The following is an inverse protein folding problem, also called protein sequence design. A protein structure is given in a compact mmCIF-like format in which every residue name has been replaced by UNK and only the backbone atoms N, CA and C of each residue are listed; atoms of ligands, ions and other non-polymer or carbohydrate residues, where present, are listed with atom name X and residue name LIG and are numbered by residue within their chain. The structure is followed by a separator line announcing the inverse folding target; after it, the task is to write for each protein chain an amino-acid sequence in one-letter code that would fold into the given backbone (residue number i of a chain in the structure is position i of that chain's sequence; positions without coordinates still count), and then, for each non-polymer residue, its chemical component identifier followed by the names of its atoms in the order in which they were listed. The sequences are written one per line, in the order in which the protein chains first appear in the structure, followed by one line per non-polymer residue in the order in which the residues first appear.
data_IF_556622797094
#
_entry.id   IF_556622797094
#
_cell.length_a   1.000
_cell.length_b   1.000
_cell.length_c   1.000
_cell.angle_alpha   90.00
_cell.angle_beta   90.00
_cell.angle_gamma   90.00
#
_symmetry.space_group_name_H-M   'P 1'
#
loop_
_entity.id
_entity.type
_entity.pdbx_description
1 polymer ?
#
# COMPACT_ATOMS: atom_id res chain seq x y z
N UNK A 1 21.37 32.58 31.03
CA UNK A 1 19.57 33.11 30.87
C UNK A 1 18.91 31.74 31.62
N UNK A 2 18.46 31.82 32.66
CA UNK A 2 17.90 30.89 33.51
C UNK A 2 16.41 30.80 33.09
N UNK A 3 16.43 30.13 32.31
CA UNK A 3 14.82 29.29 31.88
C UNK A 3 13.42 29.32 32.98
N UNK A 4 14.55 29.36 34.61
CA UNK A 4 13.40 29.36 35.41
C UNK A 4 12.71 30.28 36.12
N UNK A 5 13.53 31.56 35.77
CA UNK A 5 12.78 33.16 35.76
C UNK A 5 11.36 33.06 34.86
N UNK A 6 11.11 32.65 34.20
CA UNK A 6 10.44 32.62 33.39
C UNK A 6 8.86 32.14 33.42
N UNK A 7 9.44 30.71 33.65
CA UNK A 7 8.44 29.66 34.59
C UNK A 7 7.44 30.25 35.85
N UNK A 8 8.14 30.65 36.27
CA UNK A 8 7.71 30.84 38.15
C UNK A 8 7.00 32.38 37.62
N UNK A 9 6.83 32.85 36.54
CA UNK A 9 5.54 34.06 35.89
C UNK A 9 4.40 33.49 35.30
N UNK A 10 4.11 32.20 35.15
CA UNK A 10 3.15 31.54 34.84
C UNK A 10 2.56 30.89 35.69
N UNK A 11 1.02 31.85 35.67
CA UNK A 11 -0.15 31.38 36.41
C UNK A 11 -0.77 30.22 35.58
N UNK A 12 -1.29 29.47 36.26
CA UNK A 12 -1.96 28.43 35.90
C UNK A 12 -3.29 29.20 35.56
N UNK A 13 -3.85 29.04 33.93
CA UNK A 13 -4.80 29.51 33.59
C UNK A 13 -6.44 28.20 34.50
N UNK A 14 -7.10 29.04 34.42
CA UNK A 14 -9.01 28.02 34.78
C UNK A 14 -9.52 26.79 33.94
N UNK A 15 -8.21 26.54 34.03
CA UNK A 15 -7.83 24.83 33.05
C UNK A 15 -7.92 23.21 33.75
N UNK A 16 -8.31 22.75 33.62
CA UNK A 16 -7.87 21.53 34.32
C UNK A 16 -6.66 21.02 34.06
N UNK A 17 -5.76 21.28 34.48
CA UNK A 17 -4.23 20.57 34.42
C UNK A 17 -4.51 19.15 33.87
N UNK A 18 -4.33 18.45 32.90
CA UNK A 18 -4.03 17.44 32.23
C UNK A 18 -3.01 16.33 33.14
N UNK A 19 -2.92 15.22 33.30
CA UNK A 19 -2.42 14.19 33.83
C UNK A 19 -0.71 14.01 32.83
N UNK A 20 0.04 13.81 32.73
CA UNK A 20 0.99 13.19 32.49
C UNK A 20 1.66 12.02 32.29
N UNK A 21 0.46 11.20 32.27
CA UNK A 21 0.82 9.76 31.71
C UNK A 21 -0.43 9.25 31.09
N UNK A 22 -1.68 10.08 30.94
CA UNK A 22 -3.30 9.44 30.14
C UNK A 22 -3.01 11.18 29.69
N UNK A 23 -3.45 10.64 28.36
CA UNK A 23 -4.16 11.96 27.13
C UNK A 23 -5.83 12.12 27.54
N UNK A 24 -5.98 13.58 27.93
CA UNK A 24 -7.45 13.97 27.81
C UNK A 24 -7.83 13.36 26.98
N UNK A 25 -9.47 12.69 26.94
CA UNK A 25 -9.74 12.04 25.42
C UNK A 25 -10.43 12.68 24.46
N UNK A 26 -10.27 14.16 24.88
CA UNK A 26 -10.63 14.85 23.54
C UNK A 26 -9.27 15.08 22.67
N UNK A 27 -7.97 14.59 23.01
CA UNK A 27 -6.60 14.48 22.62
C UNK A 27 -6.45 13.41 22.15
N UNK A 28 -6.94 12.14 23.05
CA UNK A 28 -7.29 10.80 21.66
C UNK A 28 -8.20 10.97 20.88
N UNK A 29 -9.29 11.39 20.38
CA UNK A 29 -10.26 11.75 19.66
C UNK A 29 -9.33 12.45 18.58
N UNK A 30 -8.91 13.22 18.55
CA UNK A 30 -8.07 14.42 17.97
C UNK A 30 -6.61 13.98 17.26
N UNK A 31 -6.47 12.77 17.99
CA UNK A 31 -4.88 12.54 17.53
C UNK A 31 -5.64 11.37 16.73
N UNK A 32 -6.53 10.54 17.30
CA UNK A 32 -7.49 8.91 15.79
C UNK A 32 -7.74 10.04 14.83
N UNK A 33 -8.46 11.02 14.44
CA UNK A 33 -8.69 12.11 13.72
C UNK A 33 -7.38 11.94 12.81
N UNK A 34 -6.14 12.89 13.14
CA UNK A 34 -5.08 12.73 12.11
C UNK A 34 -4.80 11.62 11.51
N UNK A 35 -4.74 10.63 12.87
CA UNK A 35 -4.31 9.23 12.16
C UNK A 35 -5.07 8.82 10.73
N UNK A 36 -6.60 8.84 10.93
CA UNK A 36 -7.23 8.79 9.52
C UNK A 36 -7.37 9.11 8.33
N UNK A 37 -6.68 10.97 9.01
CA UNK A 37 -6.61 11.56 7.71
C UNK A 37 -5.17 11.25 7.06
N UNK A 38 -4.45 10.90 7.89
CA UNK A 38 -3.23 10.42 7.12
C UNK A 38 -2.89 9.25 6.64
N UNK A 39 -4.13 8.52 6.92
CA UNK A 39 -3.85 6.49 6.54
C UNK A 39 -4.17 6.89 4.86
N UNK A 40 -4.08 6.57 3.90
CA UNK A 40 -4.35 6.58 2.39
C UNK A 40 -5.33 5.63 2.76
N UNK A 41 -6.20 5.86 1.58
CA UNK A 41 -7.54 4.62 1.42
C UNK A 41 -7.14 3.37 1.02
N UNK A 42 -6.13 3.78 0.11
CA UNK A 42 -5.58 2.25 -0.50
C UNK A 42 -4.84 1.35 0.66
N UNK A 43 -4.31 2.03 1.69
CA UNK A 43 -3.75 1.42 2.99
C UNK A 43 -5.08 0.84 3.70
N UNK A 44 -6.00 1.54 4.29
CA UNK A 44 -7.25 0.83 4.81
C UNK A 44 -7.42 -0.76 4.34
N UNK A 45 -8.06 -0.15 2.78
CA UNK A 45 -8.56 -1.34 2.26
C UNK A 45 -7.36 -2.61 2.24
N UNK A 46 -6.06 -2.33 1.92
CA UNK A 46 -5.31 -3.44 1.78
C UNK A 46 -5.12 -3.84 3.58
N UNK A 47 -5.01 -3.27 4.80
CA UNK A 47 -5.35 -3.73 6.12
C UNK A 47 -6.16 -4.66 6.77
N UNK A 48 -7.62 -3.94 6.02
CA UNK A 48 -9.15 -4.58 6.29
C UNK A 48 -8.77 -5.92 5.42
N UNK A 49 -8.18 -5.82 4.34
CA UNK A 49 -8.37 -7.49 3.43
C UNK A 49 -7.40 -8.47 4.38
N UNK A 50 -6.11 -8.16 4.86
CA UNK A 50 -5.35 -8.81 5.68
C UNK A 50 -6.17 -9.31 6.83
N UNK A 51 -6.34 -8.27 8.13
CA UNK A 51 -7.32 -8.62 9.52
C UNK A 51 -8.13 -9.89 8.87
N UNK A 52 -9.22 -9.32 8.17
CA UNK A 52 -10.26 -10.48 7.64
C UNK A 52 -9.65 -11.40 6.92
N UNK A 53 -8.71 -11.70 6.63
CA UNK A 53 -7.83 -13.15 6.01
C UNK A 53 -7.46 -13.37 7.85
N UNK A 54 -6.87 -13.11 8.53
CA UNK A 54 -6.04 -13.41 9.86
C UNK A 54 -7.70 -13.60 10.65
N UNK A 55 -8.23 -12.81 11.20
CA UNK A 55 -9.24 -13.38 11.62
C UNK A 55 -10.19 -14.84 11.11
N UNK A 56 -10.19 -14.90 9.58
CA UNK A 56 -10.92 -15.93 9.12
C UNK A 56 -10.13 -17.37 9.33
N UNK A 57 -8.38 -16.97 9.13
CA UNK A 57 -7.33 -18.20 9.52
C UNK A 57 -7.61 -18.65 10.74
N UNK A 58 -7.85 -18.09 11.63
CA UNK A 58 -7.78 -17.97 12.84
C UNK A 58 -8.51 -18.90 13.61
N UNK A 59 -9.89 -18.31 13.22
CA UNK A 59 -11.15 -19.25 13.41
C UNK A 59 -11.21 -20.86 13.11
N UNK A 60 -10.87 -20.73 11.76
CA UNK A 60 -10.60 -21.80 11.11
C UNK A 60 -9.66 -23.15 11.80
N UNK A 61 -8.29 -22.51 12.43
CA UNK A 61 -7.24 -23.12 12.48
C UNK A 61 -7.09 -23.25 14.54
N UNK A 62 -7.81 -22.59 14.90
CA UNK A 62 -7.69 -22.40 16.62
C UNK A 62 -8.78 -21.98 17.07
N UNK A 63 -10.06 -21.78 16.22
CA UNK A 63 -11.21 -20.99 16.74
C UNK A 63 -11.34 -20.24 17.53
N UNK A 64 -10.15 -19.14 17.54
CA UNK A 64 -10.07 -18.35 18.34
C UNK A 64 -10.43 -16.75 17.39
N UNK A 65 -11.21 -15.94 17.80
CA UNK A 65 -11.23 -14.53 17.05
C UNK A 65 -9.97 -13.67 17.09
N UNK A 66 -9.76 -12.67 16.14
CA UNK A 66 -8.50 -12.11 16.04
C UNK A 66 -9.04 -10.62 17.18
N UNK A 67 -8.13 -9.97 17.78
CA UNK A 67 -8.11 -9.20 18.92
C UNK A 67 -8.71 -10.00 20.39
N UNK A 68 -8.93 -11.25 20.80
CA UNK A 68 -9.03 -11.81 21.71
C UNK A 68 -7.63 -11.54 23.14
N UNK A 69 -6.37 -11.29 22.20
CA UNK A 69 -5.40 -11.22 23.34
C UNK A 69 -4.10 -11.28 21.98
N UNK A 70 -2.60 -11.20 22.55
CA UNK A 70 -1.67 -11.28 22.01
C UNK A 70 -1.56 -12.85 21.24
N UNK A 71 -0.96 -12.50 19.98
CA UNK A 71 -0.87 -13.86 19.14
C UNK A 71 0.75 -14.23 19.60
N UNK A 72 0.77 -15.60 19.52
CA UNK A 72 2.11 -15.85 20.32
C UNK A 72 3.20 -15.99 18.95
N UNK A 73 4.27 -15.83 19.17
CA UNK A 73 4.83 -16.14 17.83
C UNK A 73 5.09 -17.46 16.81
N UNK A 74 4.57 -18.45 17.76
CA UNK A 74 4.52 -19.65 17.24
C UNK A 74 3.02 -19.75 15.95
N UNK A 75 2.11 -18.70 16.35
CA UNK A 75 1.33 -18.44 15.70
C UNK A 75 1.57 -17.92 13.96
N UNK A 76 2.16 -17.16 14.64
CA UNK A 76 2.91 -16.12 13.11
C UNK A 76 3.73 -17.24 11.97
N UNK A 77 4.72 -18.09 13.03
CA UNK A 77 5.32 -18.63 12.24
C UNK A 77 4.82 -19.85 11.45
N UNK A 78 3.42 -20.65 11.88
CA UNK A 78 2.89 -21.39 11.03
C UNK A 78 1.79 -21.18 10.34
N UNK A 79 1.56 -19.67 10.45
CA UNK A 79 1.25 -19.14 9.51
C UNK A 79 1.68 -19.10 8.04
N UNK A 80 3.30 -18.80 8.11
CA UNK A 80 4.44 -19.07 6.73
C UNK A 80 4.83 -20.19 6.53
N UNK A 81 4.44 -21.66 7.25
CA UNK A 81 4.88 -23.24 6.85
C UNK A 81 3.60 -23.04 6.17
N UNK A 82 2.07 -22.79 6.30
CA UNK A 82 0.90 -22.89 6.19
C UNK A 82 0.70 -22.26 4.54
N UNK A 83 1.39 -21.29 3.83
CA UNK A 83 1.14 -20.71 2.93
C UNK A 83 1.96 -20.32 2.10
N UNK A 84 3.76 -20.61 2.95
CA UNK A 84 4.73 -20.99 1.63
C UNK A 84 5.19 -22.00 1.59
N UNK A 85 5.29 -22.22 0.20
CA UNK A 85 5.56 -23.43 -0.14
C UNK A 85 6.88 -23.92 -0.10
N UNK A 86 7.09 -24.76 0.47
CA UNK A 86 8.90 -25.01 0.50
C UNK A 86 9.53 -26.51 -0.07
N UNK A 87 10.59 -26.33 -0.76
CA UNK A 87 11.44 -27.81 -1.22
C UNK A 87 10.93 -28.82 -0.55
N UNK A 88 10.86 -30.16 -0.80
CA UNK A 88 11.21 -31.70 0.20
C UNK A 88 12.28 -32.12 -0.33
N UNK A 89 12.65 -33.04 -0.32
CA UNK A 89 13.82 -34.09 -0.60
C UNK A 89 13.61 -34.80 -2.00
N UNK A 90 12.38 -35.27 -2.24
CA UNK A 90 12.03 -35.35 -3.81
C UNK A 90 11.78 -34.51 -4.53
N UNK A 91 12.31 -33.19 -4.04
CA UNK A 91 12.37 -31.77 -5.48
C UNK A 91 11.21 -31.42 -5.65
N UNK A 92 10.24 -31.80 -5.02
CA UNK A 92 9.00 -31.32 -4.95
C UNK A 92 8.33 -30.36 -4.18
N UNK A 93 7.35 -29.26 -4.25
CA UNK A 93 7.15 -28.26 -3.18
C UNK A 93 5.50 -28.09 -2.79
N UNK A 94 5.73 -28.02 -1.41
CA UNK A 94 4.87 -28.07 -0.63
C UNK A 94 4.33 -27.34 0.67
N UNK A 95 3.01 -27.22 1.04
CA UNK A 95 2.97 -26.17 2.06
C UNK A 95 1.96 -26.42 2.97
N UNK A 96 2.23 -26.42 4.27
CA UNK A 96 1.17 -27.15 5.37
C UNK A 96 -0.37 -26.73 5.75
N UNK A 97 -0.86 -26.23 4.52
CA UNK A 97 -2.13 -25.51 5.04
C UNK A 97 -3.22 -26.82 4.83
N UNK A 98 -4.14 -27.54 5.62
CA UNK A 98 -4.87 -28.00 5.34
C UNK A 98 -6.18 -27.93 4.14
N UNK A 99 -6.03 -29.09 3.18
CA UNK A 99 -6.88 -28.90 1.69
C UNK A 99 -8.16 -28.10 1.98
N UNK A 100 -8.99 -28.81 2.92
CA UNK A 100 -10.39 -28.40 4.19
C UNK A 100 -9.91 -27.13 4.36
N UNK A 101 -9.13 -26.20 4.90
CA UNK A 101 -8.84 -24.95 5.71
C UNK A 101 -8.89 -23.94 4.38
N UNK A 102 -8.02 -24.89 3.30
CA UNK A 102 -7.67 -23.70 2.28
C UNK A 102 -9.03 -23.58 1.22
N UNK A 103 -9.77 -24.46 0.94
CA UNK A 103 -10.88 -24.44 0.23
C UNK A 103 -12.34 -23.45 1.25
N UNK A 104 -12.07 -23.60 2.87
CA UNK A 104 -12.85 -23.01 3.74
C UNK A 104 -12.80 -21.16 3.21
N UNK A 105 -11.00 -21.02 3.50
CA UNK A 105 -10.84 -19.56 3.11
C UNK A 105 -11.04 -19.19 1.06
N UNK A 106 -10.61 -20.08 0.48
CA UNK A 106 -11.49 -20.11 -0.37
C UNK A 106 -13.01 -19.69 -0.63
N UNK A 107 -13.95 -19.96 -0.40
CA UNK A 107 -15.32 -20.15 -0.53
C UNK A 107 -15.61 -18.77 0.44
N UNK A 108 -14.97 -18.89 1.68
CA UNK A 108 -15.07 -17.47 2.08
C UNK A 108 -14.66 -15.94 1.73
N UNK A 109 -14.35 -16.41 0.38
CA UNK A 109 -13.68 -15.16 -0.76
C UNK A 109 -12.50 -13.98 0.17
N UNK A 110 -11.89 -14.99 1.12
CA UNK A 110 -10.96 -14.30 1.48
C UNK A 110 -9.24 -14.76 1.15
N UNK A 111 -9.24 -15.72 0.15
CA UNK A 111 -8.56 -16.30 -0.33
C UNK A 111 -8.68 -16.64 -2.17
N UNK A 112 -8.07 -15.91 -2.86
CA UNK A 112 -8.61 -15.99 -4.62
C UNK A 112 -8.61 -17.09 -5.02
N UNK A 113 -7.73 -18.00 -4.64
CA UNK A 113 -7.25 -19.64 -4.86
C UNK A 113 -6.51 -20.54 -4.40
N UNK A 114 -6.78 -21.73 -4.24
CA UNK A 114 -5.96 -22.76 -3.85
C UNK A 114 -4.91 -22.92 -3.83
N UNK A 115 -4.37 -23.35 -3.03
CA UNK A 115 -2.76 -23.75 -3.06
C UNK A 115 -1.64 -21.99 -1.71
N UNK A 116 -0.44 -22.63 -2.23
CA UNK A 116 0.37 -21.27 -1.46
C UNK A 116 0.34 -19.62 -1.99
N UNK A 117 0.19 -19.26 -1.01
CA UNK A 117 0.41 -17.93 -1.76
C UNK A 117 1.74 -17.52 -1.63
N UNK A 118 1.47 -15.85 -2.81
CA UNK A 118 2.93 -15.32 -2.85
C UNK A 118 3.88 -14.78 -1.76
N UNK A 119 5.04 -14.80 -1.88
CA UNK A 119 5.69 -14.65 -0.64
C UNK A 119 5.53 -12.78 -0.18
N UNK A 120 4.87 -11.94 -1.10
CA UNK A 120 5.12 -10.49 -0.58
C UNK A 120 3.26 -10.80 -0.18
N UNK A 121 2.50 -11.57 -0.62
CA UNK A 121 0.87 -11.67 0.59
C UNK A 121 1.15 -11.96 1.83
N UNK A 122 1.95 -12.69 2.09
CA UNK A 122 2.23 -13.62 3.35
C UNK A 122 3.24 -12.31 4.13
N UNK A 123 4.65 -11.64 3.34
CA UNK A 123 5.00 -10.65 4.18
C UNK A 123 4.14 -9.49 4.26
N UNK A 124 2.96 -8.71 3.75
CA UNK A 124 2.32 -8.16 3.78
C UNK A 124 1.25 -8.41 5.10
N UNK A 125 0.97 -9.43 4.83
CA UNK A 125 -0.45 -10.13 6.22
C UNK A 125 0.74 -10.21 7.94
N UNK A 126 1.66 -10.37 7.43
CA UNK A 126 2.64 -9.97 8.88
C UNK A 126 3.13 -8.77 8.94
N UNK A 127 3.54 -7.98 7.92
CA UNK A 127 3.18 -6.66 8.51
C UNK A 127 2.26 -5.83 8.94
N UNK A 128 1.03 -6.18 8.90
CA UNK A 128 0.04 -5.75 8.99
C UNK A 128 -0.30 -6.28 10.53
N UNK A 129 -0.12 -7.49 10.90
CA UNK A 129 -0.36 -8.49 11.45
C UNK A 129 0.19 -7.74 13.33
N UNK A 130 1.75 -7.45 12.75
CA UNK A 130 2.83 -6.38 13.55
C UNK A 130 2.15 -4.80 13.95
N UNK A 131 1.58 -4.48 12.81
CA UNK A 131 1.35 -3.10 13.08
C UNK A 131 -0.39 -3.23 13.72
N UNK A 132 -0.95 -4.07 13.80
CA UNK A 132 -2.08 -4.42 14.43
C UNK A 132 -1.67 -4.75 16.33
N UNK A 133 -0.91 -5.44 16.62
CA UNK A 133 -0.10 -5.74 18.12
C UNK A 133 0.45 -4.50 18.46
N UNK A 134 1.10 -3.93 17.40
CA UNK A 134 1.64 -2.28 18.31
C UNK A 134 0.91 -1.55 18.09
N UNK A 135 -0.31 -1.26 17.66
CA UNK A 135 -1.68 -0.74 17.84
C UNK A 135 -2.60 -0.70 19.72
N UNK A 136 -2.27 -2.18 19.64
CA UNK A 136 -2.78 -2.67 20.65
C UNK A 136 -1.95 -2.89 22.24
N UNK A 137 -0.55 -2.28 21.73
CA UNK A 137 0.34 -2.27 22.49
C UNK A 137 0.86 -3.69 23.33
N UNK A 138 0.38 -4.88 22.41
CA UNK A 138 0.95 -6.29 22.69
C UNK A 138 2.18 -6.58 22.13
N UNK A 139 2.84 -7.63 22.86
CA UNK A 139 3.92 -8.05 22.04
C UNK A 139 3.85 -8.23 20.39
N UNK A 140 4.84 -7.77 19.90
CA UNK A 140 4.63 -7.83 18.50
C UNK A 140 5.15 -9.68 17.93
N UNK A 141 4.21 -10.85 17.40
CA UNK A 141 4.86 -11.98 17.06
C UNK A 141 6.02 -11.75 15.83
N UNK A 142 5.46 -10.83 15.26
CA UNK A 142 6.92 -10.97 14.15
C UNK A 142 8.18 -10.27 14.27
N UNK A 143 8.36 -9.64 16.09
CA UNK A 143 9.33 -9.54 15.90
C UNK A 143 10.84 -10.87 16.09
N UNK A 144 10.14 -11.69 16.31
CA UNK A 144 10.71 -13.32 16.69
C UNK A 144 11.98 -13.43 16.13
N UNK A 145 13.21 -13.84 16.22
CA UNK A 145 14.24 -13.94 15.33
C UNK A 145 13.92 -15.61 14.85
N UNK A 146 13.36 -15.99 15.34
CA UNK A 146 12.70 -17.20 14.29
C UNK A 146 11.98 -16.99 13.24
N UNK A 147 10.97 -16.05 13.91
CA UNK A 147 10.11 -15.69 12.26
C UNK A 147 10.95 -14.99 11.24
N UNK A 148 11.67 -13.96 11.37
CA UNK A 148 12.54 -13.39 10.71
C UNK A 148 13.95 -14.17 9.69
N UNK A 149 13.92 -15.13 10.49
CA UNK A 149 14.93 -16.11 9.71
C UNK A 149 14.23 -16.64 8.88
N UNK A 150 13.12 -17.50 9.39
CA UNK A 150 12.22 -18.60 8.23
C UNK A 150 12.09 -17.54 7.24
N UNK A 151 11.29 -16.21 7.46
CA UNK A 151 11.09 -15.51 6.18
C UNK A 151 12.46 -14.93 4.99
N UNK A 152 13.75 -14.90 5.94
CA UNK A 152 14.64 -14.71 5.03
C UNK A 152 14.91 -15.64 4.19
N UNK A 153 14.78 -17.04 5.22
CA UNK A 153 15.59 -18.40 4.36
C UNK A 153 14.43 -18.52 3.29
N UNK A 154 13.05 -18.14 3.13
CA UNK A 154 11.87 -19.32 2.57
C UNK A 154 12.74 -18.51 1.27
N UNK A 155 12.32 -16.77 1.18
CA UNK A 155 12.92 -16.20 0.31
C UNK A 155 13.92 -16.50 -0.74
N UNK A 156 15.15 -16.55 0.16
CA UNK A 156 16.14 -17.49 -0.57
C UNK A 156 15.98 -18.15 -1.26
N UNK A 157 15.18 -19.67 -0.66
CA UNK A 157 14.81 -20.57 -1.19
C UNK A 157 14.13 -20.20 -2.14
N UNK A 158 13.18 -19.86 -2.24
CA UNK A 158 11.89 -19.29 -3.74
C UNK A 158 12.94 -18.94 -4.74
N UNK A 159 13.82 -17.94 -4.41
CA UNK A 159 14.54 -17.06 -5.41
C UNK A 159 15.79 -18.33 -6.27
N UNK A 160 15.75 -19.10 -5.52
CA UNK A 160 17.07 -20.25 -6.42
C UNK A 160 15.98 -21.05 -7.05
N UNK A 161 15.08 -20.77 -6.80
CA UNK A 161 14.09 -21.91 -8.13
C UNK A 161 13.12 -20.81 -9.06
N UNK A 162 13.81 -19.48 -9.07
CA UNK A 162 13.63 -18.90 -10.56
C UNK A 162 12.23 -18.18 -10.03
N UNK A 163 11.63 -18.33 -8.58
CA UNK A 163 10.25 -17.66 -8.21
C UNK A 163 10.44 -16.27 -8.08
N UNK A 164 10.77 -14.99 -8.98
CA UNK A 164 10.92 -13.56 -9.29
C UNK A 164 9.76 -13.05 -9.24
N UNK A 165 9.75 -12.05 -8.77
CA UNK A 165 8.26 -10.94 -8.49
C UNK A 165 8.62 -10.55 -10.71
N UNK A 166 7.81 -11.27 -11.47
CA UNK A 166 7.93 -10.38 -12.47
C UNK A 166 7.35 -8.94 -12.67
N UNK A 167 8.68 -8.41 -12.76
CA UNK A 167 8.37 -6.79 -13.05
C UNK A 167 8.01 -6.59 -14.48
N UNK A 168 7.08 -5.66 -14.60
CA UNK A 168 6.55 -5.32 -16.03
C UNK A 168 7.50 -5.08 -16.73
N UNK A 169 8.27 -4.77 -17.94
CA UNK A 169 9.04 -4.34 -18.73
C UNK A 169 8.39 -3.10 -18.75
N UNK A 170 9.41 -1.97 -18.77
CA UNK A 170 9.07 -0.41 -19.13
C UNK A 170 8.23 -0.09 -20.84
N UNK A 171 7.40 0.03 -20.99
CA UNK A 171 7.24 0.11 -22.64
C UNK A 171 8.14 1.09 -23.13
N UNK A 172 8.94 0.74 -24.58
CA UNK A 172 9.62 1.09 -25.31
C UNK A 172 8.80 2.22 -26.04
N UNK A 173 9.29 3.18 -26.99
CA UNK A 173 9.02 4.09 -28.12
C UNK A 173 7.64 3.49 -28.98
N UNK A 174 8.29 2.28 -29.23
CA UNK A 174 7.68 1.42 -30.84
C UNK A 174 6.74 0.57 -30.24
N UNK A 175 6.36 -0.07 -28.96
CA UNK A 175 5.05 -0.05 -28.77
C UNK A 175 4.52 0.98 -28.36
N UNK A 176 4.63 2.01 -27.69
CA UNK A 176 3.95 2.92 -27.60
C UNK A 176 3.27 3.35 -28.42
N UNK A 177 4.15 3.76 -29.91
CA UNK A 177 3.28 4.39 -30.99
C UNK A 177 2.79 3.48 -31.71
N UNK A 178 2.84 1.94 -31.63
CA UNK A 178 1.64 1.25 -31.89
C UNK A 178 0.73 1.05 -30.81
N UNK A 179 0.63 1.18 -29.72
CA UNK A 179 -0.37 1.69 -28.79
C UNK A 179 -1.21 2.98 -29.20
N UNK A 180 -0.89 4.25 -29.45
CA UNK A 180 -1.28 5.43 -30.20
C UNK A 180 -1.99 5.31 -31.50
N UNK A 181 -1.47 4.34 -32.11
CA UNK A 181 -1.71 3.90 -33.50
C UNK A 181 -3.54 3.55 -33.44
N UNK A 182 -3.85 2.79 -32.35
CA UNK A 182 -4.89 2.18 -32.12
C UNK A 182 -6.14 3.41 -31.15
N UNK A 183 -5.66 4.20 -31.32
CA UNK A 183 -6.53 5.18 -30.16
C UNK A 183 -7.49 6.36 -31.24
N UNK A 184 -8.14 5.24 -32.20
CA UNK A 184 -9.31 5.54 -33.08
C UNK A 184 -10.14 5.76 -32.90
N UNK A 185 -10.60 4.99 -31.82
CA UNK A 185 -12.52 5.21 -31.19
C UNK A 185 -12.89 6.76 -30.89
N UNK A 186 -12.84 7.27 -31.86
CA UNK A 186 -13.40 9.08 -31.86
C UNK A 186 -12.79 10.01 -30.14
N UNK A 187 -13.76 10.46 -29.89
CA UNK A 187 -13.45 10.94 -28.41
C UNK A 187 -12.72 9.99 -27.20
N UNK A 188 -12.76 8.85 -27.13
CA UNK A 188 -12.60 8.15 -26.23
C UNK A 188 -11.12 7.76 -27.21
N UNK A 189 -11.20 7.35 -28.24
CA UNK A 189 -9.65 7.56 -28.78
C UNK A 189 -8.84 8.82 -29.10
N UNK A 190 -8.94 9.93 -28.65
CA UNK A 190 -8.73 11.09 -28.32
C UNK A 190 -8.02 10.94 -27.14
N UNK A 191 -9.12 11.04 -26.41
CA UNK A 191 -8.60 10.55 -24.34
C UNK A 191 -7.74 9.64 -24.00
N UNK A 192 -7.39 8.75 -25.12
CA UNK A 192 -6.75 7.62 -24.49
C UNK A 192 -5.29 7.99 -24.73
N UNK A 193 -5.32 8.02 -26.55
CA UNK A 193 -4.39 9.49 -26.95
C UNK A 193 -2.89 10.10 -25.55
N UNK A 194 -3.74 11.32 -25.54
CA UNK A 194 -3.85 12.35 -24.30
C UNK A 194 -3.27 11.61 -22.97
N UNK A 195 -3.70 10.46 -22.43
CA UNK A 195 -3.49 9.92 -21.32
C UNK A 195 -2.34 9.18 -21.21
N UNK A 196 -1.97 8.57 -22.46
CA UNK A 196 -0.34 7.66 -22.92
C UNK A 196 0.27 8.35 -22.98
N UNK A 197 0.05 9.82 -24.31
CA UNK A 197 1.17 10.77 -24.00
C UNK A 197 1.52 11.50 -22.95
N UNK A 198 0.43 11.85 -21.81
CA UNK A 198 1.03 12.33 -20.60
C UNK A 198 1.62 11.59 -19.52
N UNK A 199 1.09 10.28 -19.25
CA UNK A 199 1.80 9.35 -18.80
C UNK A 199 3.14 9.26 -18.89
N UNK A 200 3.27 9.11 -20.32
CA UNK A 200 5.09 8.66 -21.10
C UNK A 200 5.57 10.03 -20.77
N UNK A 201 5.12 11.07 -21.12
CA UNK A 201 6.53 12.60 -21.01
C UNK A 201 6.30 12.92 -19.64
N UNK A 202 6.03 12.71 -18.74
CA UNK A 202 6.26 12.50 -17.46
C UNK A 202 6.96 11.36 -17.05
N UNK A 203 7.78 10.69 -18.03
CA UNK A 203 8.30 9.25 -16.75
C UNK A 203 8.36 8.62 -16.48
N UNK A 204 6.89 8.16 -16.87
CA UNK A 204 6.08 6.96 -16.49
C UNK A 204 5.45 7.21 -15.10
N UNK A 205 4.88 8.20 -15.20
CA UNK A 205 3.42 8.42 -13.94
C UNK A 205 3.00 7.56 -13.62
N UNK A 206 2.56 6.77 -12.66
CA UNK A 206 1.88 5.99 -11.92
C UNK A 206 0.17 6.33 -12.23
N UNK A 207 -0.67 5.24 -12.52
CA UNK A 207 -2.06 5.64 -12.71
C UNK A 207 -2.58 6.23 -12.03
N UNK A 208 -2.87 6.12 -10.62
CA UNK A 208 -3.09 7.07 -9.94
C UNK A 208 -3.05 8.66 -9.85
N UNK A 209 -1.93 8.78 -10.46
CA UNK A 209 -1.47 10.40 -10.72
C UNK A 209 -2.02 10.96 -11.98
N UNK A 210 -2.12 9.91 -12.82
CA UNK A 210 -2.70 10.61 -14.42
C UNK A 210 -4.16 11.02 -13.61
N UNK A 211 -4.91 9.65 -13.32
CA UNK A 211 -6.19 9.78 -13.18
C UNK A 211 -6.87 11.02 -12.34
N UNK A 212 -5.78 11.04 -11.30
CA UNK A 212 -6.13 12.66 -10.28
C UNK A 212 -6.04 13.69 -10.73
N UNK A 213 -5.81 13.72 -11.82
CA UNK A 213 -5.16 15.21 -12.52
C UNK A 213 -6.79 15.97 -12.87
N UNK A 214 -7.17 16.85 -12.14
CA UNK A 214 -8.42 17.88 -12.54
C UNK A 214 -7.71 18.99 -13.38
N UNK A 215 -9.00 19.65 -14.44
CA UNK A 215 -8.61 20.53 -15.10
C UNK A 215 -7.72 21.87 -14.08
N UNK A 216 -8.26 21.92 -13.00
CA UNK A 216 -7.04 23.46 -12.73
C UNK A 216 -5.76 22.58 -12.50
N UNK A 217 -5.36 21.30 -12.25
CA UNK A 217 -3.83 20.96 -12.34
C UNK A 217 -3.45 20.87 -13.73
N UNK A 218 -4.04 21.57 -14.80
CA UNK A 218 -3.13 21.94 -16.09
C UNK A 218 -3.61 22.89 -16.28
N UNK A 219 -2.37 23.92 -17.02
CA UNK A 219 -2.39 25.08 -17.80
C UNK A 219 -1.68 25.29 -19.04
N UNK A 220 -2.43 25.64 -20.43
CA UNK A 220 -1.94 26.25 -21.22
C UNK A 220 -0.54 27.31 -20.93
N UNK A 221 0.82 27.65 -21.57
CA UNK A 221 1.64 27.82 -21.14
C UNK A 221 1.54 28.85 -22.61
N UNK A 222 1.50 28.16 -23.84
CA UNK A 222 1.83 28.49 -25.48
C UNK A 222 1.00 27.20 -26.39
N UNK A 223 1.30 27.76 -27.65
CA UNK A 223 0.85 26.54 -28.53
C UNK A 223 1.51 25.22 -28.27
N UNK A 224 2.33 24.98 -27.76
CA UNK A 224 3.33 23.81 -27.85
C UNK A 224 3.33 23.33 -26.25
N UNK A 225 3.16 24.12 -25.50
CA UNK A 225 3.77 23.57 -24.29
C UNK A 225 2.42 23.96 -23.23
N UNK A 226 2.04 23.01 -22.34
CA UNK A 226 1.42 22.80 -21.03
C UNK A 226 2.33 22.74 -19.65
N UNK A 227 1.51 23.15 -18.88
CA UNK A 227 2.08 22.65 -17.53
C UNK A 227 1.05 21.74 -17.36
N UNK A 228 1.57 20.94 -16.19
CA UNK A 228 0.68 20.18 -15.06
C UNK A 228 1.59 20.29 -13.55
N UNK A 229 0.65 20.22 -12.81
CA UNK A 229 0.90 19.78 -11.69
C UNK A 229 0.75 18.74 -10.84
N UNK A 230 0.99 17.55 -10.56
CA UNK A 230 0.72 16.60 -9.61
C UNK A 230 0.51 16.93 -8.33
N UNK A 231 -0.77 17.32 -7.50
CA UNK A 231 -1.08 17.11 -6.11
C UNK A 231 -0.20 16.30 -4.87
N UNK A 232 -0.52 16.27 -3.78
CA UNK A 232 0.09 14.99 -2.83
C UNK A 232 0.33 13.36 -3.78
N UNK A 233 1.45 13.00 -3.74
CA UNK A 233 1.84 11.80 -4.65
C UNK A 233 1.82 10.85 -3.20
N UNK A 234 1.87 9.66 -3.47
CA UNK A 234 2.84 8.88 -2.57
C UNK A 234 3.90 9.18 -1.74
N UNK A 235 4.63 9.27 -2.59
CA UNK A 235 6.44 9.94 -2.11
C UNK A 235 6.66 11.22 -2.09
N UNK A 236 5.30 12.38 -1.84
CA UNK A 236 5.68 14.04 -1.92
C UNK A 236 4.05 14.12 -1.18
N UNK A 237 4.46 14.21 0.19
CA UNK A 237 3.31 14.39 0.75
C UNK A 237 3.41 16.09 1.24
N UNK A 238 4.64 16.78 0.90
CA UNK A 238 4.61 18.22 1.70
C UNK A 238 3.54 18.86 1.08
N UNK A 239 2.92 18.95 -0.22
CA UNK A 239 1.77 19.80 -0.77
C UNK A 239 2.41 20.53 -1.43
N UNK A 240 3.81 20.67 -1.70
CA UNK A 240 4.85 21.38 -2.76
C UNK A 240 4.42 20.86 -4.42
N UNK A 241 2.46 21.66 -4.78
CA UNK A 241 2.81 21.52 -6.06
C UNK A 241 3.82 21.69 -6.85
N UNK A 242 4.27 20.58 -7.79
CA UNK A 242 5.53 20.63 -8.58
C UNK A 242 5.08 21.03 -9.92
N UNK A 243 5.22 22.23 -11.04
CA UNK A 243 4.83 21.88 -12.21
C UNK A 243 5.85 21.48 -13.09
N UNK A 244 5.26 20.59 -13.98
CA UNK A 244 6.25 19.97 -14.66
C UNK A 244 5.63 20.15 -16.43
N UNK A 245 6.22 20.45 -17.46
CA UNK A 245 6.22 20.86 -18.84
C UNK A 245 5.67 18.99 -19.77
N UNK A 246 4.99 19.75 -20.09
CA UNK A 246 4.08 19.18 -21.67
C UNK A 246 4.76 19.37 -22.63
N UNK A 247 5.66 19.07 -23.52
CA UNK A 247 5.34 19.43 -24.86
C UNK A 247 5.33 18.76 -26.09
N UNK A 248 4.93 18.91 -27.46
CA UNK A 248 5.10 18.37 -28.43
C UNK A 248 4.01 17.84 -28.50
N UNK A 249 4.06 16.33 -28.85
CA UNK A 249 2.68 15.63 -29.29
C UNK A 249 1.90 15.52 -27.63
N UNK A 250 2.36 15.09 -26.62
CA UNK A 250 2.05 15.73 -25.75
C UNK A 250 0.67 16.65 -25.13
N UNK A 251 1.54 17.81 -25.18
CA UNK A 251 0.53 19.17 -25.37
C UNK A 251 -0.48 19.02 -26.48
N UNK A 252 -0.32 18.66 -27.76
CA UNK A 252 -1.08 18.65 -28.82
C UNK A 252 -2.29 17.69 -28.49
N UNK A 253 -1.92 16.66 -27.81
CA UNK A 253 -3.10 15.49 -27.58
C UNK A 253 -3.84 15.92 -26.40
N UNK A 254 -3.38 16.34 -25.39
CA UNK A 254 -4.11 17.07 -24.70
C UNK A 254 -4.72 18.37 -24.78
N UNK A 255 -4.56 18.78 -25.64
CA UNK A 255 -5.50 20.21 -26.60
C UNK A 255 -6.65 19.62 -27.31
N UNK A 256 -6.29 18.95 -28.15
CA UNK A 256 -7.32 18.04 -28.64
C UNK A 256 -8.21 17.27 -28.04
N UNK A 257 -7.88 16.91 -26.88
CA UNK A 257 -8.86 16.28 -25.64
C UNK A 257 -9.31 17.36 -24.88
N UNK A 258 -9.04 18.44 -24.72
CA UNK A 258 -9.90 18.98 -23.68
C UNK A 258 -10.67 20.37 -24.59
N UNK A 259 -11.02 20.19 -26.39
CA UNK A 259 -11.46 20.57 -27.29
C UNK A 259 -12.49 19.63 -27.71
N UNK A 260 -12.45 18.66 -27.64
CA UNK A 260 -13.08 17.75 -28.51
C UNK A 260 -14.57 17.35 -27.21
#
# INVERSE_FOLDING_TARGET
MNVLDITDQLFLVNETPLELHVLAENAQEAAAAFIAAGTAANTVRSYRSALTYWSAWLQLRYGQALGDGPLPAAVAIQFVLEHLARPLEDGTWAHLLPPGVDAALVTARVKAKLGPLAFNTVSHRLAVLGKWHRINEWDNPTEASALKTLLREARKAQSRQGVNVRKKSAIVLEPLQALLATCNDGVRGIRDRALLLLAWSGGGRRRSEVVGLQLSDVRQLDVDTWLYALGATKTDTGGVRRERPLRGPAAQALSAWLGA
#
